data_IF_893910000624
#
_entry.id   IF_893910000624
#
_cell.length_a   1.000
_cell.length_b   1.000
_cell.length_c   1.000
_cell.angle_alpha   90.00
_cell.angle_beta   90.00
_cell.angle_gamma   90.00
#
_symmetry.space_group_name_H-M   'P 1'
#
loop_
_entity.id
_entity.type
_entity.pdbx_description
1 polymer ?
#
# COMPACT_ATOMS: atom_id res chain seq x y z
N UNK A 1 5.66 -0.60 -9.00
CA UNK A 1 4.63 -1.62 -8.43
C UNK A 1 5.59 -2.58 -9.44
N UNK A 2 6.12 -4.17 -9.27
CA UNK A 2 6.79 -5.09 -9.42
C UNK A 2 7.36 -5.94 -8.79
N UNK A 3 7.56 -5.56 -7.57
CA UNK A 3 8.53 -5.75 -6.66
C UNK A 3 8.45 -7.28 -6.58
N UNK A 4 9.53 -8.26 -6.17
CA UNK A 4 9.73 -9.16 -6.12
C UNK A 4 9.54 -9.58 -4.60
N UNK A 5 8.41 -11.00 -4.75
CA UNK A 5 7.88 -11.13 -3.73
C UNK A 5 8.85 -11.87 -2.98
N UNK A 6 9.55 -11.46 -2.06
CA UNK A 6 10.43 -11.96 -1.24
C UNK A 6 10.12 -11.29 0.61
N UNK A 7 9.31 -10.98 0.94
CA UNK A 7 8.68 -10.24 1.95
C UNK A 7 9.32 -9.10 1.97
N UNK A 8 10.55 -8.82 1.36
CA UNK A 8 11.41 -7.10 1.87
C UNK A 8 11.35 -6.05 0.98
N UNK A 9 11.38 -6.36 -0.15
CA UNK A 9 11.14 -5.79 -1.28
C UNK A 9 9.83 -5.29 -1.21
N UNK A 10 9.49 -3.61 -0.89
CA UNK A 10 8.03 -2.74 -0.83
C UNK A 10 7.97 -2.40 -2.36
N UNK A 11 6.82 -2.54 -2.51
CA UNK A 11 6.01 -0.95 -3.13
C UNK A 11 5.36 -0.29 -2.58
N UNK A 12 5.92 1.04 -3.33
CA UNK A 12 5.21 2.43 -2.66
C UNK A 12 3.98 2.79 -3.16
N UNK A 13 3.34 3.09 -2.54
CA UNK A 13 2.06 3.98 -3.09
C UNK A 13 2.17 5.41 -2.34
N UNK A 14 1.67 6.18 -2.76
CA UNK A 14 1.71 7.66 -2.88
C UNK A 14 0.20 8.03 -2.73
N UNK A 15 -0.72 8.02 -1.27
CA UNK A 15 -1.75 8.77 -1.01
C UNK A 15 -1.87 10.20 -0.94
N UNK A 16 -3.06 11.12 -1.45
CA UNK A 16 -3.21 12.43 -0.82
C UNK A 16 -4.36 12.67 -0.29
N UNK A 17 -4.25 13.08 0.70
CA UNK A 17 -6.03 13.67 1.55
C UNK A 17 -6.35 14.83 1.06
N UNK A 18 -7.09 14.91 0.89
CA UNK A 18 -7.80 16.62 0.34
C UNK A 18 -8.97 16.54 0.94
N UNK A 19 -9.71 18.01 1.58
CA UNK A 19 -10.67 17.96 2.06
C UNK A 19 -11.90 18.51 0.87
N UNK A 20 -12.97 18.55 0.68
CA UNK A 20 -14.34 19.17 -0.26
C UNK A 20 -13.84 19.88 -1.40
N UNK A 21 -13.07 20.72 -0.79
CA UNK A 21 -12.61 21.95 -1.60
C UNK A 21 -11.25 21.81 -2.04
N UNK A 22 -10.68 20.81 -1.81
CA UNK A 22 -9.30 20.36 -2.64
C UNK A 22 -7.91 20.98 -1.68
N UNK A 23 -7.96 21.44 -0.44
CA UNK A 23 -7.00 21.36 0.22
C UNK A 23 -6.74 20.45 0.82
N UNK A 24 -5.06 20.30 1.39
CA UNK A 24 -4.23 18.90 2.13
C UNK A 24 -4.81 19.05 3.38
N UNK A 25 -5.27 18.10 3.20
CA UNK A 25 -5.32 17.48 4.89
C UNK A 25 -4.18 16.97 5.82
N UNK A 26 -3.29 18.08 6.56
CA UNK A 26 -2.13 17.02 7.81
C UNK A 26 -2.52 16.10 8.84
N UNK A 27 -1.59 15.23 9.31
CA UNK A 27 -2.26 14.46 10.44
C UNK A 27 -3.33 14.07 10.48
N UNK A 28 -3.37 13.35 9.28
CA UNK A 28 -4.65 12.32 9.57
C UNK A 28 -4.24 11.03 9.25
N UNK A 29 -4.95 10.68 10.01
CA UNK A 29 -4.93 8.93 10.59
C UNK A 29 -5.66 8.24 9.25
N UNK A 30 -5.29 7.90 8.15
CA UNK A 30 -4.96 6.80 7.39
C UNK A 30 -5.17 5.33 7.58
N UNK A 31 -6.31 4.53 7.62
CA UNK A 31 -6.14 2.69 7.68
C UNK A 31 -5.87 2.44 6.31
N UNK A 32 -5.24 1.28 6.52
CA UNK A 32 -4.63 0.73 5.27
C UNK A 32 -4.79 -1.11 5.86
N UNK A 33 -5.60 -1.47 4.66
CA UNK A 33 -5.55 -2.76 4.24
C UNK A 33 -4.94 -3.61 3.19
N UNK A 34 -4.30 -4.87 2.89
CA UNK A 34 -3.59 -4.62 1.45
C UNK A 34 -4.46 -7.18 1.83
N UNK A 35 -4.50 -7.42 0.34
CA UNK A 35 -5.19 -8.39 0.61
C UNK A 35 -3.76 -9.57 -0.14
N UNK A 36 -4.30 -10.37 -0.82
CA UNK A 36 -3.42 -11.29 -1.21
C UNK A 36 -2.14 -12.12 -0.40
N UNK A 37 -2.19 -11.57 1.08
CA UNK A 37 -0.89 -12.27 1.48
C UNK A 37 -0.29 -10.62 1.86
N UNK A 38 -0.28 -10.22 1.52
CA UNK A 38 0.74 -8.78 1.65
C UNK A 38 0.76 -7.88 2.82
N UNK A 39 1.78 -7.38 3.33
CA UNK A 39 1.81 -6.65 4.58
C UNK A 39 1.65 -5.47 4.68
N UNK A 40 1.69 -4.52 5.80
CA UNK A 40 1.56 -2.95 4.93
C UNK A 40 1.55 -2.59 6.59
N UNK A 41 1.96 -1.15 7.20
CA UNK A 41 1.58 -0.80 8.11
C UNK A 41 -0.16 -0.88 8.21
N UNK A 42 -0.66 -0.92 9.39
CA UNK A 42 -1.99 -0.70 9.80
C UNK A 42 -2.81 0.59 9.23
N UNK A 43 -2.04 1.50 10.08
CA UNK A 43 -2.39 3.21 10.02
C UNK A 43 -0.92 3.50 9.36
N UNK A 44 -1.15 4.87 8.44
CA UNK A 44 -0.71 6.03 8.24
C UNK A 44 -0.75 6.94 8.54
N UNK A 45 -0.14 8.16 9.23
CA UNK A 45 -0.38 9.43 9.26
C UNK A 45 0.05 10.59 7.87
N UNK A 46 -0.75 11.28 7.57
CA UNK A 46 -0.49 12.13 6.53
C UNK A 46 0.51 13.16 6.73
N UNK A 47 1.56 13.70 6.01
CA UNK A 47 2.30 14.70 6.14
C UNK A 47 1.82 16.00 5.89
N UNK A 48 2.38 17.25 6.25
CA UNK A 48 2.10 18.78 6.26
C UNK A 48 2.06 18.86 4.71
N UNK A 49 2.30 18.08 3.99
CA UNK A 49 1.16 18.41 2.41
C UNK A 49 0.14 17.67 2.19
N UNK A 50 -0.08 16.90 3.04
CA UNK A 50 -1.38 16.10 3.37
C UNK A 50 -0.87 14.54 2.15
N UNK A 51 0.08 13.93 1.74
CA UNK A 51 0.70 13.03 1.59
C UNK A 51 0.98 11.97 2.74
N UNK A 52 0.62 10.66 1.94
CA UNK A 52 1.36 9.65 2.67
C UNK A 52 2.00 8.52 2.08
N UNK A 53 3.05 8.08 2.37
CA UNK A 53 3.22 6.57 1.55
C UNK A 53 3.00 5.55 2.45
N UNK A 54 2.88 4.75 1.49
CA UNK A 54 2.46 3.33 2.06
C UNK A 54 3.56 2.10 1.58
N UNK A 55 3.94 1.41 2.49
CA UNK A 55 4.93 0.53 2.22
C UNK A 55 4.65 -1.35 2.15
N UNK A 56 4.26 -1.54 1.57
CA UNK A 56 3.50 -3.11 0.99
C UNK A 56 4.80 -3.97 0.57
N UNK A 57 4.98 -5.27 1.25
CA UNK A 57 6.10 -5.98 0.96
C UNK A 57 4.82 -7.80 0.93
N UNK A 58 5.29 -8.46 0.01
CA UNK A 58 4.79 -9.67 0.21
C UNK A 58 5.54 -10.55 0.07
N UNK A 59 5.15 -11.91 0.39
CA UNK A 59 5.88 -13.36 -0.11
C UNK A 59 5.30 -13.93 -0.92
N UNK A 60 3.98 -13.61 -1.31
CA UNK A 60 2.95 -13.90 -2.37
C UNK A 60 3.32 -13.28 -3.56
N UNK A 61 3.40 -14.23 -4.67
CA UNK A 61 3.57 -13.71 -6.22
C UNK A 61 2.15 -13.11 -6.21
N UNK A 62 1.70 -12.19 -7.53
CA UNK A 62 0.67 -11.97 -7.81
C UNK A 62 0.00 -10.49 -7.41
N UNK A 63 -1.32 -10.18 -7.86
CA UNK A 63 -1.47 -8.85 -7.33
C UNK A 63 -2.54 -8.86 -5.74
N UNK A 64 -2.16 -7.78 -5.41
CA UNK A 64 -2.49 -7.37 -4.02
C UNK A 64 -3.23 -6.23 -3.89
N UNK A 65 -4.63 -5.62 -3.54
CA UNK A 65 -5.42 -4.60 -3.60
C UNK A 65 -5.00 -4.30 -2.30
N UNK A 66 -4.71 -2.61 -2.45
CA UNK A 66 -4.07 -2.19 -1.41
C UNK A 66 -5.48 -0.97 -0.81
N UNK A 67 -6.41 -1.11 -0.05
CA UNK A 67 -7.40 -0.31 0.18
C UNK A 67 -6.74 1.03 1.83
N UNK A 68 -6.67 2.49 1.21
CA UNK A 68 -6.64 3.23 2.13
C UNK A 68 -7.93 3.89 2.41
N UNK A 69 -8.80 4.12 3.56
CA UNK A 69 -9.54 4.70 4.34
C UNK A 69 -9.22 5.74 5.29
N UNK A 70 -9.92 6.29 5.41
CA UNK A 70 -10.04 7.30 6.27
C UNK A 70 -11.45 7.98 5.85
N UNK A 71 -12.16 8.05 7.53
CA UNK A 71 -13.69 8.22 8.15
C UNK A 71 -14.46 7.75 7.27
N UNK A 72 -15.18 8.04 6.41
CA UNK A 72 -16.60 7.50 5.38
C UNK A 72 -15.70 7.43 4.04
N UNK A 73 -14.66 7.57 4.26
CA UNK A 73 -13.74 7.92 2.59
C UNK A 73 -13.14 6.44 2.30
N UNK A 74 -12.99 5.95 1.21
CA UNK A 74 -11.89 4.41 0.97
C UNK A 74 -11.23 4.67 -0.76
N UNK A 75 -10.05 4.56 -0.74
CA UNK A 75 -10.24 4.23 -2.26
C UNK A 75 -8.80 3.03 -2.27
N UNK A 76 -8.93 2.28 -3.05
CA UNK A 76 -8.53 0.52 -3.68
C UNK A 76 -7.43 1.32 -4.46
N UNK A 77 -6.04 0.98 -4.57
CA UNK A 77 -5.14 0.32 -5.70
C UNK A 77 -4.27 -0.93 -5.67
N UNK A 78 -4.20 -1.33 -7.15
CA UNK A 78 -3.75 -2.94 -6.91
C UNK A 78 -2.40 -2.66 -7.37
N UNK A 79 -1.10 -3.20 -6.53
CA UNK A 79 0.01 -3.45 -6.88
C UNK A 79 0.38 -4.65 -7.07
N UNK A 80 1.50 -5.25 -7.82
CA UNK A 80 1.66 -6.78 -8.33
C UNK A 80 3.26 -7.08 -7.60
N UNK A 81 3.24 -8.17 -7.30
CA UNK A 81 4.43 -8.79 -6.81
C UNK A 81 4.53 -9.61 -7.89
N UNK A 82 6.49 -9.64 -7.97
CA UNK A 82 6.63 -10.73 -9.20
C UNK A 82 7.03 -11.50 -8.20
N UNK A 83 7.15 -13.02 -8.42
CA UNK A 83 7.72 -14.41 -8.22
C UNK A 83 9.22 -14.10 -8.15
N UNK A 84 10.08 -14.40 -6.44
CA UNK A 84 11.37 -14.29 -6.82
C UNK A 84 11.75 -15.96 -7.17
N UNK A 85 12.29 -15.74 -8.53
CA UNK A 85 12.84 -16.85 -9.29
C UNK A 85 13.83 -17.13 -8.79
N UNK A 86 14.20 -17.05 -7.52
CA UNK A 86 15.74 -17.66 -7.31
C UNK A 86 15.29 -18.60 -5.88
N UNK A 87 13.96 -18.50 -5.48
CA UNK A 87 13.42 -19.54 -4.78
C UNK A 87 12.48 -20.49 -5.60
N UNK A 88 12.70 -20.46 -7.49
CA UNK A 88 12.05 -21.40 -7.63
C UNK A 88 12.28 -23.08 -7.48
N UNK A 89 11.35 -23.91 -7.28
CA UNK A 89 11.53 -25.73 -7.20
C UNK A 89 10.48 -26.18 -7.80
N UNK A 90 10.88 -27.37 -8.22
CA UNK A 90 10.13 -28.04 -8.49
C UNK A 90 9.56 -29.21 -7.93
N UNK A 91 8.13 -29.48 -7.56
CA UNK A 91 7.36 -30.11 -6.68
C UNK A 91 6.99 -31.91 -7.47
#
# INVERSE_FOLDING_TARGET
DGSEADGSTANTLRVRVTDAFGNTLAGQTVSVLADNGATTAPTVITEPDGTVEISVTSQTAGVSAVTASINSSSQSRNVTFVADVRTAQIA
#
